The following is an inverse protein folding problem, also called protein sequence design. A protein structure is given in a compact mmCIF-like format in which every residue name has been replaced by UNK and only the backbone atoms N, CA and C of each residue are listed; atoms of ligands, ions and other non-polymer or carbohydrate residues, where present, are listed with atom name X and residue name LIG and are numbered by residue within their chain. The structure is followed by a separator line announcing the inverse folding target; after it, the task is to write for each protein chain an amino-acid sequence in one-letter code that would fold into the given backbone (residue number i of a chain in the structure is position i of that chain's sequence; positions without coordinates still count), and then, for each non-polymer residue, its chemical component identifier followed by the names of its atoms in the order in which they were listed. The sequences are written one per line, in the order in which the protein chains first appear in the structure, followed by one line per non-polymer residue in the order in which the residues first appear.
data_IF_032317993572
#
_entry.id   IF_032317993572
#
_cell.length_a   1.000
_cell.length_b   1.000
_cell.length_c   1.000
_cell.angle_alpha   90.00
_cell.angle_beta   90.00
_cell.angle_gamma   90.00
#
_symmetry.space_group_name_H-M   'P 1'
#
loop_
_entity.id
_entity.type
_entity.pdbx_description
1 polymer ?
#
# COMPACT_ATOMS: atom_id res chain seq x y z
N UNK A 1 -13.29 24.79 -6.23
CA UNK A 1 -13.90 23.34 -6.48
C UNK A 1 -13.34 22.22 -4.99
N UNK A 2 -13.98 21.87 -4.62
CA UNK A 2 -13.40 21.39 -3.15
C UNK A 2 -13.46 19.59 -3.42
N UNK A 3 -12.78 18.84 -2.61
CA UNK A 3 -12.72 17.88 -3.04
C UNK A 3 -13.37 16.97 -1.92
N UNK A 4 -13.77 15.76 -2.54
CA UNK A 4 -15.02 14.94 -2.05
C UNK A 4 -14.64 13.21 -1.27
N UNK A 5 -15.15 13.05 -0.21
CA UNK A 5 -14.71 11.75 0.04
C UNK A 5 -16.47 11.08 -0.32
N UNK A 6 -17.02 10.32 -1.01
CA UNK A 6 -18.42 10.04 -0.86
C UNK A 6 -18.70 8.30 -0.56
N UNK A 7 -19.07 8.72 0.46
CA UNK A 7 -19.98 7.38 1.14
C UNK A 7 -21.27 6.98 -0.31
N UNK A 8 -20.77 5.50 -0.78
CA UNK A 8 -21.42 5.35 -1.77
C UNK A 8 -21.88 3.77 -2.20
N UNK A 9 -23.20 3.36 -2.62
CA UNK A 9 -23.47 2.32 -3.55
C UNK A 9 -22.32 2.31 -4.82
N UNK A 10 -21.30 1.58 -5.17
CA UNK A 10 -20.78 0.98 -6.12
C UNK A 10 -21.17 -0.02 -7.20
N UNK A 11 -21.11 0.55 -8.26
CA UNK A 11 -21.33 -0.73 -9.12
C UNK A 11 -20.03 -0.72 -10.46
N UNK A 12 -19.83 -2.19 -10.69
CA UNK A 12 -18.59 -1.99 -11.39
C UNK A 12 -19.17 -3.10 -12.29
N UNK A 13 -18.53 -2.59 -13.71
CA UNK A 13 -18.99 -2.96 -14.46
C UNK A 13 -18.50 -4.67 -14.90
N UNK A 14 -19.17 -5.20 -15.18
CA UNK A 14 -19.62 -7.00 -15.07
C UNK A 14 -18.16 -7.43 -16.20
N UNK A 15 -17.69 -7.05 -17.19
CA UNK A 15 -17.03 -7.15 -18.36
C UNK A 15 -15.57 -6.09 -18.14
N UNK A 16 -15.18 -5.90 -17.25
CA UNK A 16 -14.09 -5.04 -16.63
C UNK A 16 -13.02 -5.93 -16.47
N UNK A 17 -12.16 -6.13 -17.52
CA UNK A 17 -10.71 -7.16 -16.93
C UNK A 17 -9.92 -7.13 -15.80
N UNK A 18 -9.44 -5.67 -15.61
CA UNK A 18 -8.78 -5.44 -14.43
C UNK A 18 -9.69 -4.26 -13.72
N UNK A 19 -10.30 -4.69 -12.33
CA UNK A 19 -10.55 -3.85 -11.53
C UNK A 19 -10.01 -2.80 -10.95
N UNK A 20 -10.11 -1.56 -10.77
CA UNK A 20 -9.22 -0.32 -10.60
C UNK A 20 -9.77 -0.15 -9.14
N UNK A 21 -10.82 -0.18 -8.72
CA UNK A 21 -11.01 0.16 -7.22
C UNK A 21 -11.07 -0.38 -6.16
N UNK A 22 -10.47 -0.41 -5.10
CA UNK A 22 -9.98 -1.84 -3.84
C UNK A 22 -10.86 -1.09 -2.86
N UNK A 23 -10.98 -2.51 -2.45
CA UNK A 23 -11.84 -2.44 -0.89
C UNK A 23 -11.13 -3.61 0.00
N UNK A 24 -11.82 -2.86 1.41
CA UNK A 24 -10.75 -4.49 2.36
C UNK A 24 -12.32 -5.11 2.85
N UNK A 25 -12.03 -6.30 2.76
CA UNK A 25 -12.83 -7.33 2.98
C UNK A 25 -12.27 -8.30 4.23
N UNK A 26 -12.98 -8.61 5.15
CA UNK A 26 -13.07 -9.21 6.43
C UNK A 26 -13.08 -10.63 6.11
N UNK A 27 -11.96 -11.52 6.12
CA UNK A 27 -11.53 -12.78 5.80
C UNK A 27 -11.16 -13.54 7.46
N UNK A 28 -11.80 -14.74 7.47
CA UNK A 28 -11.06 -15.85 8.29
C UNK A 28 -9.47 -15.32 8.60
N UNK A 29 -8.42 -15.34 7.59
CA UNK A 29 -7.50 -14.98 7.81
C UNK A 29 -7.04 -13.77 8.15
N UNK A 30 -7.89 -12.74 8.54
CA UNK A 30 -8.10 -11.54 8.83
C UNK A 30 -8.26 -10.28 7.48
N UNK A 31 -8.06 -8.98 7.17
CA UNK A 31 -8.57 -7.90 6.38
C UNK A 31 -7.51 -8.25 5.03
N UNK A 32 -8.56 -8.31 3.56
CA UNK A 32 -8.03 -8.48 2.27
C UNK A 32 -8.00 -7.44 1.97
N UNK A 33 -7.21 -6.83 1.26
CA UNK A 33 -7.66 -5.63 -0.05
C UNK A 33 -7.62 -6.58 -1.27
N UNK A 34 -9.05 -6.07 -1.76
CA UNK A 34 -9.60 -7.01 -2.86
C UNK A 34 -10.15 -5.88 -4.36
N UNK A 35 -10.51 -6.43 -5.34
CA UNK A 35 -10.71 -5.25 -6.45
C UNK A 35 -12.10 -6.00 -6.65
N UNK A 36 -13.22 -5.75 -6.43
CA UNK A 36 -14.29 -6.28 -6.55
C UNK A 36 -14.89 -6.15 -7.75
N UNK A 37 -15.23 -7.04 -8.39
CA UNK A 37 -16.90 -6.79 -9.31
C UNK A 37 -18.04 -7.11 -8.32
N UNK A 38 -19.26 -6.22 -9.63
CA UNK A 38 -20.45 -6.32 -8.60
C UNK A 38 -21.04 -5.31 -7.86
N UNK A 39 -22.02 -5.23 -6.76
CA UNK A 39 -22.22 -3.67 -6.19
C UNK A 39 -21.56 -4.32 -4.76
N UNK A 40 -20.66 -3.17 -4.19
CA UNK A 40 -21.18 -3.12 -2.79
C UNK A 40 -21.16 -1.42 -2.44
N UNK A 41 -21.12 -1.22 -1.11
CA UNK A 41 -20.46 0.27 -0.56
C UNK A 41 -19.67 0.70 0.01
N UNK A 42 -18.60 1.56 0.01
CA UNK A 42 -17.90 2.15 0.23
C UNK A 42 -18.02 3.49 0.29
N UNK A 43 -16.76 4.37 1.03
CA UNK A 43 -16.05 5.48 0.71
C UNK A 43 -15.43 5.87 -0.48
N UNK A 44 -15.00 6.61 -1.59
CA UNK A 44 -14.32 6.72 -2.20
C UNK A 44 -14.09 8.33 -2.62
N UNK A 45 -13.01 8.87 -3.32
CA UNK A 45 -12.63 9.99 -3.08
C UNK A 45 -12.63 9.96 -4.35
N UNK A 46 -13.62 11.68 -4.41
CA UNK A 46 -14.24 12.30 -5.83
C UNK A 46 -13.14 12.53 -7.13
N UNK A 47 -12.34 12.15 -7.08
CA UNK A 47 -11.25 12.20 -8.44
C UNK A 47 -10.83 10.59 -8.93
N UNK A 48 -11.28 9.81 -8.05
CA UNK A 48 -11.14 7.93 -8.04
C UNK A 48 -12.26 7.40 -8.93
N UNK A 49 -13.60 8.37 -7.81
CA UNK A 49 -14.82 8.27 -8.67
C UNK A 49 -14.78 8.67 -10.00
N UNK A 50 -14.55 10.39 -10.28
CA UNK A 50 -14.39 10.54 -11.86
C UNK A 50 -13.48 9.94 -12.94
N UNK A 51 -12.61 8.85 -12.09
CA UNK A 51 -12.04 8.28 -12.87
C UNK A 51 -12.53 6.49 -13.72
N UNK A 52 -13.02 6.47 -12.11
CA UNK A 52 -13.80 4.82 -12.66
C UNK A 52 -15.09 4.96 -13.37
N UNK A 53 -15.78 5.98 -13.35
CA UNK A 53 -17.02 6.53 -14.34
C UNK A 53 -16.31 6.24 -15.92
N UNK A 54 -15.32 6.26 -16.35
CA UNK A 54 -14.61 6.30 -17.62
C UNK A 54 -14.31 4.91 -18.01
N UNK A 55 -14.26 3.95 -17.17
CA UNK A 55 -14.31 2.42 -17.18
C UNK A 55 -15.26 1.93 -16.95
N UNK A 56 -16.78 3.00 -16.98
CA UNK A 56 -17.97 1.82 -16.69
C UNK A 56 -18.76 1.80 -15.79
N UNK A 57 -18.18 2.50 -14.04
CA UNK A 57 -18.71 1.99 -13.10
C UNK A 57 -19.79 2.91 -12.94
N UNK A 58 -20.72 2.61 -12.01
CA UNK A 58 -21.50 3.73 -11.82
C UNK A 58 -21.82 3.95 -10.27
N UNK A 59 -22.15 4.93 -9.82
CA UNK A 59 -22.30 5.62 -8.25
C UNK A 59 -23.63 5.84 -7.71
N UNK A 60 -24.39 4.93 -6.67
CA UNK A 60 -25.40 6.40 -6.04
C UNK A 60 -24.96 6.81 -4.50
N UNK A 61 -24.49 8.05 -4.60
CA UNK A 61 -24.26 8.93 -3.65
C UNK A 61 -25.51 8.89 -2.43
N UNK A 62 -24.75 8.43 -0.92
CA UNK A 62 -25.44 8.53 0.00
C UNK A 62 -24.90 10.05 0.79
N UNK A 63 -24.01 9.90 0.98
CA UNK A 63 -23.56 11.45 0.95
C UNK A 63 -22.23 11.61 1.64
N UNK A 64 -21.32 12.51 2.14
CA UNK A 64 -19.99 13.09 1.79
C UNK A 64 -19.56 13.79 3.07
N UNK A 65 -17.88 13.81 2.87
CA UNK A 65 -17.70 14.83 3.35
C UNK A 65 -16.70 16.14 2.80
N UNK A 66 -16.74 17.11 2.62
CA UNK A 66 -15.89 17.97 1.48
C UNK A 66 -14.92 19.07 2.37
N UNK A 67 -14.18 18.97 1.77
CA UNK A 67 -13.20 19.53 1.64
C UNK A 67 -11.83 20.57 1.20
N UNK A 68 -11.75 21.03 1.77
CA UNK A 68 -10.58 22.41 0.71
C UNK A 68 -9.58 21.82 0.19
N UNK A 69 -9.21 21.91 -0.82
CA UNK A 69 -8.12 21.51 -1.87
C UNK A 69 -6.60 22.69 -1.78
N UNK A 70 -5.33 22.05 -2.02
CA UNK A 70 -4.05 22.87 -1.74
C UNK A 70 -3.14 22.19 -2.11
N UNK A 71 -2.43 22.91 -3.19
CA UNK A 71 -0.55 21.87 -3.54
C UNK A 71 -0.02 22.12 -2.03
N UNK A 72 -0.23 21.40 -0.56
CA UNK A 72 0.30 21.71 0.27
C UNK A 72 1.69 20.95 0.51
N UNK A 73 2.40 20.13 -0.31
CA UNK A 73 3.37 19.59 -0.58
C UNK A 73 4.76 19.94 -1.14
N UNK A 74 4.36 20.69 -2.45
CA UNK A 74 4.89 21.40 -3.65
C UNK A 74 6.50 21.75 -3.34
N UNK A 75 6.58 22.54 -2.12
CA UNK A 75 8.15 22.94 -1.63
C UNK A 75 8.84 22.15 -0.68
N UNK A 76 7.92 21.13 -0.57
CA UNK A 76 8.66 20.14 0.08
C UNK A 76 9.17 19.22 -0.54
N UNK A 77 8.31 18.53 -1.67
CA UNK A 77 8.69 17.76 -2.88
C UNK A 77 9.79 18.19 -3.51
N UNK A 78 9.96 19.54 -3.78
CA UNK A 78 10.73 19.97 -4.94
C UNK A 78 12.07 20.08 -4.04
N UNK A 79 11.71 20.38 -2.62
CA UNK A 79 13.42 20.45 -1.97
C UNK A 79 13.95 19.16 -2.04
N UNK A 80 12.93 18.03 -1.44
CA UNK A 80 13.90 16.40 -1.79
C UNK A 80 14.17 15.78 -2.54
N UNK A 81 13.33 16.30 -3.89
CA UNK A 81 13.51 15.82 -4.88
C UNK A 81 14.75 16.67 -5.43
N UNK A 82 14.18 17.61 -5.56
CA UNK A 82 15.08 18.73 -7.12
C UNK A 82 16.98 18.58 -5.84
N UNK A 83 16.37 19.18 -4.95
CA UNK A 83 17.86 19.51 -4.08
C UNK A 83 18.87 18.50 -3.72
N UNK A 84 18.00 17.98 -3.35
CA UNK A 84 19.10 16.42 -2.90
C UNK A 84 18.99 15.38 -3.31
N UNK A 85 17.68 14.93 -3.67
CA UNK A 85 17.88 13.07 -4.68
C UNK A 85 18.26 13.06 -5.89
N UNK A 86 17.73 14.04 -6.84
CA UNK A 86 18.35 14.37 -8.01
C UNK A 86 20.09 15.13 -7.95
N UNK A 87 20.26 15.67 -6.54
CA UNK A 87 21.94 15.96 -6.58
C UNK A 87 22.87 15.23 -5.87
N UNK A 88 22.57 14.34 -5.22
CA UNK A 88 23.57 13.06 -4.67
C UNK A 88 23.09 11.96 -5.43
N UNK A 89 24.58 10.88 -5.61
CA UNK A 89 24.24 9.57 -6.13
C UNK A 89 24.01 8.68 -5.20
N UNK A 90 23.29 7.72 -6.07
CA UNK A 90 22.19 6.54 -5.22
C UNK A 90 22.97 5.73 -3.73
N UNK A 91 24.41 5.90 -3.79
CA UNK A 91 24.92 5.34 -2.69
C UNK A 91 25.74 6.81 -1.55
N UNK A 92 24.84 7.84 -1.83
CA UNK A 92 25.13 8.91 -1.02
C UNK A 92 23.66 8.63 0.31
N UNK A 93 24.13 8.50 1.46
CA UNK A 93 22.77 8.39 2.41
C UNK A 93 22.30 9.65 2.27
N UNK A 94 22.59 11.01 1.90
CA UNK A 94 21.54 11.36 1.61
C UNK A 94 20.72 11.70 0.30
N UNK A 95 20.46 10.57 -0.41
CA UNK A 95 19.79 10.33 -1.31
C UNK A 95 18.93 9.37 -0.81
N UNK A 96 19.66 8.51 -0.21
CA UNK A 96 18.61 7.47 0.62
C UNK A 96 17.31 8.39 1.79
N UNK A 97 17.91 9.34 2.74
CA UNK A 97 17.39 10.11 3.49
C UNK A 97 16.30 10.71 2.98
N UNK A 98 16.30 11.48 1.53
CA UNK A 98 15.12 12.26 0.94
C UNK A 98 14.26 11.36 0.30
N UNK A 99 14.48 9.89 -0.43
CA UNK A 99 13.66 8.81 -0.64
C UNK A 99 13.04 8.84 0.63
N UNK A 100 13.51 8.14 1.17
CA UNK A 100 12.72 7.67 2.90
C UNK A 100 11.25 8.91 3.29
N UNK A 101 11.89 10.06 3.00
CA UNK A 101 11.55 11.19 3.65
C UNK A 101 10.06 11.09 2.90
N UNK A 102 10.57 11.31 1.49
CA UNK A 102 9.05 11.75 0.61
C UNK A 102 8.13 10.06 0.47
N UNK A 103 8.58 9.03 0.75
CA UNK A 103 7.41 8.32 0.86
C UNK A 103 7.26 7.28 1.75
N UNK A 104 7.62 8.43 3.05
CA UNK A 104 7.18 7.74 4.32
C UNK A 104 6.19 9.16 4.96
N UNK A 105 5.85 10.42 4.54
CA UNK A 105 5.43 11.15 4.75
C UNK A 105 3.64 11.09 4.94
N UNK A 106 3.21 10.28 3.04
CA UNK A 106 1.71 10.02 3.44
C UNK A 106 1.31 8.92 4.48
N UNK A 107 2.22 8.51 4.95
CA UNK A 107 2.48 7.06 5.68
C UNK A 107 1.88 7.63 7.74
N UNK A 108 2.71 8.78 7.45
CA UNK A 108 2.39 9.59 8.66
C UNK A 108 0.99 10.11 8.80
N UNK A 109 0.43 10.77 7.96
CA UNK A 109 -0.78 10.91 7.68
C UNK A 109 -1.71 9.92 7.84
N UNK A 110 -1.63 8.71 7.70
CA UNK A 110 -2.44 7.54 7.47
C UNK A 110 -2.05 6.59 8.59
N UNK A 111 -1.33 7.27 9.71
CA UNK A 111 -1.20 6.28 10.80
C UNK A 111 -2.41 6.31 11.91
N UNK A 112 -2.76 5.49 12.99
CA UNK A 112 -3.20 5.21 13.69
C UNK A 112 -2.70 5.75 15.12
N UNK A 113 -3.79 6.72 15.44
CA UNK A 113 -2.99 8.17 16.59
C UNK A 113 -3.77 6.93 18.02
N UNK A 114 -4.55 5.95 17.81
CA UNK A 114 -4.68 5.00 18.82
C UNK A 114 -3.23 4.19 19.50
N UNK A 115 -2.49 4.54 19.86
CA UNK A 115 -0.96 4.00 20.71
C UNK A 115 -1.25 3.37 21.76
N UNK A 116 -0.99 1.83 22.00
CA UNK A 116 -0.89 1.12 23.49
C UNK A 116 -0.50 1.95 24.03
N UNK A 117 -0.19 1.79 25.48
CA UNK A 117 0.58 2.12 26.83
C UNK A 117 1.39 1.42 26.67
N UNK A 118 2.87 1.40 27.23
CA UNK A 118 4.02 0.25 27.81
C UNK A 118 4.68 0.70 29.17
N UNK A 119 4.50 -0.45 29.49
CA UNK A 119 5.09 -0.42 30.98
C UNK A 119 6.05 -1.42 31.09
N UNK A 120 6.96 -0.62 32.06
CA UNK A 120 7.36 -2.06 32.87
C UNK A 120 7.50 -2.04 34.39
N UNK A 121 7.06 -3.47 34.64
CA UNK A 121 6.20 -3.29 35.68
C UNK A 121 7.67 -4.67 36.45
N UNK A 122 7.72 -4.43 37.73
CA UNK A 122 8.42 -5.13 38.88
C UNK A 122 7.76 -6.67 38.70
N UNK A 123 7.94 -7.85 38.74
CA UNK A 123 7.15 -9.34 39.00
C UNK A 123 6.02 -9.33 39.98
N UNK A 124 6.66 -8.55 41.35
CA UNK A 124 5.83 -8.64 42.68
C UNK A 124 4.94 -7.93 42.27
N UNK A 125 4.98 -7.00 41.42
CA UNK A 125 3.52 -5.88 41.30
C UNK A 125 2.71 -6.57 40.33
N UNK A 126 2.95 -7.35 39.33
CA UNK A 126 2.46 -7.44 38.06
C UNK A 126 0.83 -8.39 38.21
N UNK A 127 0.53 -8.70 39.52
CA UNK A 127 -0.93 -9.40 39.72
C UNK A 127 -1.89 -8.18 40.33
N UNK A 128 -1.17 -6.90 40.87
CA UNK A 128 -1.99 -5.99 41.10
C UNK A 128 -2.36 -5.19 39.65
N UNK A 129 -1.43 -4.89 38.97
CA UNK A 129 -1.60 -4.20 37.63
C UNK A 129 -3.01 -5.14 36.62
N UNK A 130 -2.52 -6.93 36.61
CA UNK A 130 -3.88 -7.41 36.18
C UNK A 130 -4.82 -7.12 36.44
N UNK A 131 -5.38 -7.17 37.69
CA UNK A 131 -6.14 -6.87 38.04
C UNK A 131 -7.10 -5.61 38.60
N UNK A 132 -6.20 -4.52 37.74
CA UNK A 132 -6.80 -3.50 37.50
C UNK A 132 -6.78 -3.29 35.93
N UNK A 133 -6.26 -4.49 35.32
CA UNK A 133 -6.02 -3.70 33.65
C UNK A 133 -6.36 -5.37 32.87
N UNK A 134 -6.74 -5.96 33.20
CA UNK A 134 -6.67 -7.72 32.47
C UNK A 134 -7.14 -7.41 31.20
N UNK A 135 -8.39 -7.01 31.04
CA UNK A 135 -8.53 -7.34 29.10
C UNK A 135 -8.39 -6.14 28.86
N UNK A 136 -7.27 -5.22 29.06
CA UNK A 136 -6.87 -4.25 28.31
C UNK A 136 -5.22 -4.76 28.18
N UNK A 137 -4.94 -5.90 28.17
CA UNK A 137 -3.76 -6.23 28.28
C UNK A 137 -3.80 -6.67 26.86
N UNK A 138 -2.66 -6.26 25.79
CA UNK A 138 -2.50 -6.86 24.68
C UNK A 138 -1.39 -7.96 24.42
N UNK A 139 -0.24 -7.61 25.08
CA UNK A 139 1.09 -8.29 24.84
C UNK A 139 1.69 -8.19 26.54
N UNK A 140 2.81 -9.29 26.50
CA UNK A 140 3.61 -8.98 27.79
C UNK A 140 4.80 -9.63 27.17
N UNK A 141 6.39 -9.06 27.65
CA UNK A 141 7.37 -9.91 27.61
C UNK A 141 8.10 -10.05 28.72
N UNK A 142 8.78 -11.34 29.06
CA UNK A 142 8.70 -11.53 30.47
C UNK A 142 11.06 -10.48 30.23
N UNK A 143 11.24 -9.56 31.13
CA UNK A 143 12.38 -9.78 30.99
C UNK A 143 13.18 -9.78 32.49
N UNK A 144 12.59 -11.06 32.96
CA UNK A 144 13.87 -11.33 33.96
C UNK A 144 13.06 -10.70 35.60
N UNK A 145 13.21 -9.69 35.84
CA UNK A 145 12.68 -9.32 37.69
C UNK A 145 11.58 -7.89 36.99
N UNK A 146 11.42 -8.07 35.65
CA UNK A 146 10.27 -6.79 35.10
C UNK A 146 9.48 -8.02 34.13
N UNK A 147 8.67 -7.52 33.90
CA UNK A 147 7.86 -7.60 33.00
C UNK A 147 7.31 -6.12 32.04
N UNK A 148 7.62 -6.18 30.82
CA UNK A 148 7.25 -5.33 29.50
C UNK A 148 5.84 -5.24 29.14
N UNK A 149 4.82 -4.70 29.97
CA UNK A 149 3.11 -4.95 29.64
C UNK A 149 2.54 -3.68 28.89
N UNK A 150 2.41 -4.03 27.39
CA UNK A 150 1.39 -3.44 26.19
C UNK A 150 0.17 -3.50 26.87
N UNK A 151 -0.61 -2.49 26.92
CA UNK A 151 -1.65 -2.32 26.96
C UNK A 151 -2.69 -1.17 26.21
N UNK A 152 -4.25 -1.64 26.16
CA UNK A 152 -4.88 -0.02 25.06
C UNK A 152 -4.96 0.86 26.68
N UNK A 153 -4.39 2.22 26.04
CA UNK A 153 -4.81 3.21 27.44
C UNK A 153 -6.20 3.83 27.24
N UNK A 154 -6.58 4.37 28.25
CA UNK A 154 -8.42 4.97 28.31
C UNK A 154 -7.88 6.14 27.76
N UNK A 155 -6.39 7.00 27.64
CA UNK A 155 -6.61 8.86 28.02
C UNK A 155 -6.51 9.03 26.29
N UNK A 156 -7.58 8.84 25.27
CA UNK A 156 -7.79 9.81 24.20
C UNK A 156 -8.53 10.89 24.62
N UNK A 157 -8.56 11.25 25.53
CA UNK A 157 -9.45 12.29 25.82
C UNK A 157 -8.44 13.37 26.66
N UNK A 158 -7.66 13.09 27.14
CA UNK A 158 -6.51 14.21 28.31
C UNK A 158 -5.65 14.30 27.35
N UNK A 159 -4.45 13.95 26.64
CA UNK A 159 -3.57 14.31 26.08
C UNK A 159 -3.64 15.01 24.63
N UNK A 160 -3.83 16.44 24.93
CA UNK A 160 -4.30 17.27 23.66
C UNK A 160 -2.82 17.05 22.81
N UNK A 161 -2.36 15.74 22.60
CA UNK A 161 -1.64 15.58 21.47
C UNK A 161 -2.00 15.53 19.97
N UNK A 162 -2.13 16.44 19.36
CA UNK A 162 -2.61 16.44 17.83
C UNK A 162 -1.52 16.15 17.36
N UNK A 163 -1.77 14.63 17.28
CA UNK A 163 -0.63 14.29 16.45
C UNK A 163 -0.96 14.88 14.71
N UNK A 164 0.47 15.27 14.19
CA UNK A 164 -0.11 15.42 12.73
C UNK A 164 -0.24 14.06 11.69
N UNK A 165 -1.53 13.83 11.75
CA UNK A 165 -2.24 13.06 11.18
C UNK A 165 -3.29 13.54 10.90
N UNK A 166 -3.85 12.92 9.21
CA UNK A 166 -5.10 13.56 8.35
C UNK A 166 -4.93 11.98 7.48
N UNK A 167 -6.25 11.62 7.48
CA UNK A 167 -6.56 9.89 6.53
C UNK A 167 -6.73 10.80 5.58
N UNK A 168 -7.30 11.84 5.36
CA UNK A 168 -7.95 12.32 4.44
C UNK A 168 -6.95 12.60 3.15
N UNK A 169 -5.67 13.45 4.17
CA UNK A 169 -4.61 13.69 3.07
C UNK A 169 -3.99 12.26 2.33
N UNK A 170 -3.86 11.73 3.50
CA UNK A 170 -3.21 9.63 3.25
C UNK A 170 -4.17 9.07 1.88
N UNK A 171 -5.53 9.26 2.55
CA UNK A 171 -6.37 8.88 1.39
C UNK A 171 -6.01 9.60 -0.23
N UNK A 172 -6.06 10.71 -0.04
CA UNK A 172 -6.08 11.29 -1.56
C UNK A 172 -4.91 11.13 -2.47
N UNK A 173 -3.87 11.04 -1.65
CA UNK A 173 -2.24 10.37 -2.13
C UNK A 173 -2.34 9.29 -3.29
N UNK A 174 -2.68 8.47 -2.12
CA UNK A 174 -3.21 7.10 -2.43
C UNK A 174 -3.94 6.40 -3.54
N UNK A 175 -5.24 7.78 -3.17
CA UNK A 175 -5.85 7.19 -4.78
C UNK A 175 -5.54 7.98 -5.74
N UNK A 176 -4.56 9.13 -5.78
CA UNK A 176 -4.04 9.75 -7.36
C UNK A 176 -2.96 8.74 -7.26
N UNK A 177 -2.46 8.06 -6.79
CA UNK A 177 -1.29 6.87 -7.24
C UNK A 177 -1.97 5.84 -7.62
N UNK A 178 -3.04 5.46 -7.53
CA UNK A 178 -4.54 4.42 -8.16
C UNK A 178 -4.68 5.19 -9.59
N UNK A 179 -5.30 6.37 -9.51
CA UNK A 179 -5.40 6.87 -10.66
C UNK A 179 -4.42 6.83 -11.62
N UNK A 180 -3.57 6.98 -11.05
CA UNK A 180 -2.16 7.50 -12.23
C UNK A 180 -2.17 5.79 -12.81
N UNK A 181 -1.82 4.27 -11.98
CA UNK A 181 -1.64 3.33 -12.37
C UNK A 181 -3.06 2.58 -12.98
N UNK A 182 -4.15 3.64 -13.11
CA UNK A 182 -5.14 3.16 -13.82
C UNK A 182 -5.28 3.17 -15.66
N UNK A 183 -4.18 3.81 -15.66
CA UNK A 183 -4.22 4.58 -16.86
C UNK A 183 -3.73 3.04 -17.88
N UNK A 184 -2.73 2.11 -17.41
CA UNK A 184 -1.89 1.21 -17.62
C UNK A 184 -2.90 -0.40 -17.64
N UNK A 185 -3.85 -0.59 -16.65
CA UNK A 185 -4.54 -1.31 -16.42
C UNK A 185 -5.81 -1.90 -17.36
N UNK A 186 -6.29 -1.13 -17.85
CA UNK A 186 -7.33 -1.17 -19.08
C UNK A 186 -7.24 -0.60 -20.02
N UNK A 187 -5.65 -0.43 -20.41
CA UNK A 187 -5.09 -0.03 -21.95
C UNK A 187 -5.31 -1.41 -22.64
N UNK A 188 -6.11 -0.58 -23.96
CA UNK A 188 -6.06 -1.94 -25.13
C UNK A 188 -5.03 -2.28 -26.03
N UNK A 189 -3.56 -0.82 -25.51
CA UNK A 189 -2.78 -1.07 -26.50
C UNK A 189 -1.78 -1.73 -25.37
N UNK A 190 -2.00 -2.53 -24.09
CA UNK A 190 -1.11 -3.16 -22.73
C UNK A 190 -1.52 -4.10 -22.57
N UNK A 191 -0.79 -5.27 -23.01
CA UNK A 191 -0.54 -6.69 -22.57
C UNK A 191 -0.38 -6.68 -21.14
N UNK A 192 -1.28 -6.35 -19.96
CA UNK A 192 -0.61 -6.17 -18.49
C UNK A 192 -0.79 -7.51 -18.05
N UNK A 193 0.37 -8.27 -17.67
CA UNK A 193 0.77 -9.24 -16.84
C UNK A 193 0.63 -9.25 -15.12
N UNK A 194 0.92 -8.10 -14.81
CA UNK A 194 0.76 -7.74 -13.25
C UNK A 194 1.16 -6.47 -13.32
N UNK A 195 0.76 -6.38 -11.15
CA UNK A 195 1.38 -4.73 -11.03
C UNK A 195 1.28 -4.86 -9.38
N UNK A 196 1.98 -4.33 -9.44
CA UNK A 196 2.06 -4.11 -7.73
C UNK A 196 2.07 -2.59 -7.30
N UNK A 197 1.76 -2.18 -6.77
CA UNK A 197 1.45 -0.70 -6.18
C UNK A 197 1.91 0.24 -7.20
N UNK A 198 3.20 0.61 -7.51
CA UNK A 198 3.77 1.42 -8.90
C UNK A 198 4.42 0.63 -9.78
N UNK A 199 4.73 -0.52 -10.10
CA UNK A 199 4.96 -1.15 -10.96
C UNK A 199 3.97 -2.04 -12.34
N UNK A 200 4.54 -2.15 -13.84
CA UNK A 200 3.42 -2.98 -14.35
C UNK A 200 4.41 -4.00 -15.04
N UNK A 201 4.35 -4.76 -15.23
CA UNK A 201 4.58 -5.80 -16.54
C UNK A 201 4.34 -6.56 -17.68
N UNK A 202 4.52 -6.38 -18.69
CA UNK A 202 3.70 -6.14 -19.95
C UNK A 202 4.79 -6.41 -20.52
N UNK A 203 4.54 -7.28 -21.53
CA UNK A 203 5.13 -7.33 -23.11
C UNK A 203 4.93 -6.71 -24.35
N UNK A 204 4.31 -5.34 -23.68
CA UNK A 204 3.57 -4.00 -24.98
C UNK A 204 4.89 -3.11 -24.18
N UNK A 205 5.58 -2.37 -25.78
CA UNK A 205 6.40 -1.26 -25.76
C UNK A 205 5.38 -0.03 -25.22
N UNK A 206 5.99 0.46 -24.31
CA UNK A 206 5.17 1.91 -23.58
C UNK A 206 5.78 3.14 -24.29
N UNK A 207 4.70 4.07 -24.27
CA UNK A 207 4.85 5.26 -24.89
C UNK A 207 5.88 6.08 -23.82
N UNK A 208 7.26 6.54 -25.60
CA UNK A 208 8.34 7.50 -24.06
C UNK A 208 7.60 8.10 -23.51
N UNK A 209 6.19 8.90 -23.88
CA UNK A 209 6.03 10.10 -22.86
C UNK A 209 6.20 9.34 -21.16
N UNK A 210 5.50 8.44 -21.30
CA UNK A 210 5.62 7.44 -19.98
C UNK A 210 6.84 6.98 -19.44
N UNK A 211 8.08 7.15 -19.70
CA UNK A 211 9.25 7.08 -19.26
C UNK A 211 9.94 7.88 -19.48
N UNK A 212 10.55 7.79 -18.04
CA UNK A 212 11.93 8.27 -17.53
C UNK A 212 12.51 8.13 -15.81
N UNK A 213 13.71 6.91 -16.29
CA UNK A 213 14.22 7.12 -14.64
C UNK A 213 14.21 8.42 -13.70
N UNK A 214 14.59 9.75 -14.30
CA UNK A 214 14.54 10.88 -13.66
C UNK A 214 13.87 12.12 -13.55
N UNK A 215 12.05 11.63 -13.66
CA UNK A 215 11.07 12.61 -14.11
C UNK A 215 9.89 11.93 -13.13
N UNK A 216 10.12 12.87 -11.92
CA UNK A 216 8.70 12.31 -10.86
C UNK A 216 7.88 12.07 -11.98
N UNK A 217 6.90 11.06 -11.56
CA UNK A 217 5.33 10.57 -11.60
C UNK A 217 5.69 9.96 -13.19
N UNK A 218 7.24 9.36 -13.69
CA UNK A 218 7.26 8.74 -15.37
C UNK A 218 8.00 6.91 -13.96
N UNK A 219 7.41 6.27 -15.20
CA UNK A 219 8.09 5.04 -15.24
C UNK A 219 9.37 4.90 -15.46
N UNK A 220 10.16 4.13 -14.66
CA UNK A 220 11.74 3.71 -15.11
C UNK A 220 11.59 2.11 -15.72
N UNK A 221 12.27 1.75 -16.79
CA UNK A 221 12.62 0.19 -17.35
C UNK A 221 13.63 -0.14 -16.41
N UNK A 222 13.02 -1.15 -15.42
CA UNK A 222 13.94 -1.60 -13.86
C UNK A 222 14.66 -2.58 -14.88
N UNK A 223 13.59 -3.61 -15.50
CA UNK A 223 14.11 -5.51 -16.00
C UNK A 223 13.38 -5.20 -17.73
N UNK A 224 14.04 -6.09 -18.33
CA UNK A 224 13.83 -6.82 -19.49
C UNK A 224 13.89 -8.30 -19.34
N UNK A 225 12.70 -9.14 -18.91
CA UNK A 225 12.84 -11.10 -18.38
C UNK A 225 12.31 -11.41 -20.04
N UNK A 226 13.25 -12.47 -19.96
CA UNK A 226 13.18 -13.78 -21.30
C UNK A 226 11.54 -14.34 -20.95
N UNK A 227 11.41 -14.72 -19.65
CA UNK A 227 10.03 -15.81 -19.32
C UNK A 227 10.04 -14.93 -17.45
N UNK A 228 8.73 -15.00 -16.61
CA UNK A 228 8.40 -14.58 -15.93
C UNK A 228 7.11 -15.45 -15.43
N UNK A 229 7.12 -15.97 -14.01
CA UNK A 229 6.12 -16.66 -13.74
C UNK A 229 5.06 -15.49 -12.35
N UNK A 230 4.05 -15.35 -12.15
CA UNK A 230 3.34 -14.92 -11.48
C UNK A 230 1.75 -15.14 -10.82
N UNK A 231 2.33 -15.94 -9.69
CA UNK A 231 1.41 -16.86 -8.73
C UNK A 231 0.15 -16.41 -8.05
N UNK A 232 0.79 -15.27 -7.32
CA UNK A 232 0.16 -14.40 -6.46
C UNK A 232 0.23 -13.15 -6.02
N UNK A 233 -0.01 -12.09 -5.43
CA UNK A 233 0.36 -10.54 -4.93
C UNK A 233 1.78 -11.32 -4.29
N UNK A 234 2.24 -10.42 -4.76
CA UNK A 234 4.04 -10.17 -3.90
C UNK A 234 4.72 -11.70 -4.09
N UNK A 235 4.42 -12.49 -4.90
CA UNK A 235 4.81 -13.68 -5.40
C UNK A 235 4.93 -14.29 -6.65
N UNK A 236 6.41 -14.00 -7.37
CA UNK A 236 6.36 -13.90 -8.72
C UNK A 236 7.87 -13.94 -9.25
N UNK A 237 8.44 -14.66 -10.10
CA UNK A 237 9.54 -14.74 -10.66
C UNK A 237 10.01 -14.18 -11.51
N UNK A 238 11.30 -13.54 -12.40
CA UNK A 238 11.38 -13.40 -13.49
C UNK A 238 12.77 -14.13 -13.76
N UNK A 239 13.32 -14.30 -15.10
CA UNK A 239 14.44 -14.77 -15.89
C UNK A 239 14.96 -13.83 -16.78
N UNK A 240 15.58 -12.56 -16.01
CA UNK A 240 16.52 -11.91 -17.00
C UNK A 240 17.41 -12.31 -18.17
N UNK A 241 17.19 -11.80 -19.66
CA UNK A 241 18.02 -11.95 -20.76
C UNK A 241 19.48 -12.20 -20.14
N UNK A 242 20.03 -12.13 -19.38
CA UNK A 242 21.46 -12.37 -18.65
C UNK A 242 21.43 -13.56 -17.92
N UNK A 243 20.98 -14.00 -17.78
CA UNK A 243 20.53 -15.33 -17.01
C UNK A 243 20.43 -15.12 -15.91
N UNK A 244 20.03 -13.91 -15.14
CA UNK A 244 20.02 -13.41 -13.40
C UNK A 244 18.41 -13.85 -13.45
N UNK A 245 18.45 -14.35 -11.79
CA UNK A 245 16.77 -14.52 -11.38
C UNK A 245 16.56 -13.63 -10.54
N UNK A 246 15.08 -12.82 -10.32
CA UNK A 246 15.02 -11.92 -9.66
C UNK A 246 13.53 -12.96 -9.15
N UNK A 247 12.94 -12.37 -8.18
CA UNK A 247 12.17 -12.98 -7.14
C UNK A 247 11.63 -12.43 -5.92
N UNK A 248 10.27 -12.65 -5.74
CA UNK A 248 9.51 -12.29 -4.42
C UNK A 248 8.57 -12.70 -4.02
N UNK A 249 8.73 -13.21 -3.05
CA UNK A 249 7.81 -14.58 -2.50
C UNK A 249 7.84 -13.90 -0.93
N UNK A 250 6.20 -13.49 -1.09
CA UNK A 250 5.71 -13.13 0.58
C UNK A 250 5.64 -14.22 1.48
N UNK A 251 5.98 -14.10 2.41
CA UNK A 251 6.01 -14.98 3.59
C UNK A 251 6.87 -15.58 3.92
N UNK A 252 7.87 -15.85 3.06
CA UNK A 252 8.76 -16.39 3.34
C UNK A 252 10.34 -15.34 3.88
N UNK A 253 10.80 -15.63 4.98
CA UNK A 253 11.78 -14.88 5.87
C UNK A 253 12.95 -15.59 5.71
N UNK A 254 14.07 -15.20 4.81
CA UNK A 254 15.34 -15.86 5.04
C UNK A 254 15.35 -15.63 3.07
N UNK A 255 17.18 -16.18 2.82
CA UNK A 255 17.61 -16.23 1.69
C UNK A 255 17.54 -17.78 1.41
N UNK A 256 16.20 -18.27 0.98
CA UNK A 256 16.09 -19.67 0.23
C UNK A 256 16.31 -19.16 -0.97
N UNK A 257 17.29 -19.88 -1.78
CA UNK A 257 18.02 -20.61 -2.89
C UNK A 257 16.71 -20.51 -3.75
N UNK A 258 15.38 -20.17 -4.07
CA UNK A 258 14.55 -20.59 -5.21
C UNK A 258 15.18 -20.54 -6.24
N UNK A 259 14.88 -21.83 -7.33
CA UNK A 259 14.74 -21.39 -8.75
C UNK A 259 13.94 -21.24 -9.74
N UNK A 260 14.03 -21.07 -10.50
CA UNK A 260 12.79 -20.62 -11.46
C UNK A 260 11.81 -21.86 -12.26
N UNK A 261 12.20 -22.95 -11.82
CA UNK A 261 11.75 -24.21 -11.61
C UNK A 261 11.01 -24.41 -10.37
N UNK A 262 11.61 -23.92 -9.50
CA UNK A 262 10.50 -24.10 -8.09
C UNK A 262 9.47 -23.33 -8.20
N UNK A 263 9.11 -21.97 -8.99
CA UNK A 263 7.62 -21.92 -9.36
C UNK A 263 7.23 -22.17 -10.39
N UNK A 264 7.86 -22.84 -11.52
CA UNK A 264 7.30 -23.61 -12.83
C UNK A 264 6.39 -24.95 -11.66
N UNK A 265 7.27 -25.37 -10.69
CA UNK A 265 6.32 -26.65 -10.13
C UNK A 265 5.17 -26.05 -9.81
N UNK A 266 5.04 -24.56 -8.90
CA UNK A 266 4.18 -24.28 -7.96
C UNK A 266 3.11 -23.95 -8.75
N UNK A 267 3.06 -23.29 -10.37
CA UNK A 267 2.46 -22.95 -11.82
C UNK A 267 1.38 -24.44 -12.01
N UNK A 268 2.19 -25.50 -12.10
CA UNK A 268 1.19 -26.79 -12.32
C UNK A 268 0.85 -27.85 -11.40
N UNK A 269 0.91 -27.63 -9.76
CA UNK A 269 0.38 -27.51 -8.85
C UNK A 269 -1.18 -27.57 -8.84
N UNK A 270 -2.12 -28.98 -9.74
CA UNK A 270 -3.45 -28.95 -9.23
C UNK A 270 -3.80 -29.05 -7.73
N UNK A 271 -4.48 -28.14 -7.17
CA UNK A 271 -5.08 -28.21 -6.33
C UNK A 271 -5.65 -29.66 -5.56
N UNK A 272 -4.70 -30.29 -4.90
CA UNK A 272 -5.47 -31.42 -4.15
C UNK A 272 -6.15 -30.74 -3.02
N UNK A 273 -7.43 -30.62 -3.70
CA UNK A 273 -8.67 -30.78 -2.24
C UNK A 273 -7.97 -31.52 -1.17
N UNK A 274 -7.92 -30.52 -0.03
CA UNK A 274 -7.79 -31.12 1.76
C UNK A 274 -9.40 -30.24 1.97
#
# INVERSE_FOLDING_TARGET
MHLVFFYCKIFAPDNIKHPILQTHVKTNNGIRTISPIGTWEDMIFSEEMKNAMKFGYKFEILWGYTFEHKKVFTNYVDFLYHNLRMKYDKSNPLNFIAKILLNSLYGRFGMNDQFPSIELIHKDLIKNFENKNLEKIIDRIDLGNQILVIYESENVFESYETHNVNVSIAAAITAYARIHMSQFKNNPNINLFYTDTDSIYTDSELDSKFLCDKTLGKLKLEYIAEEAIFLNPKVYCLKLESGKLIYKAKGLKGEVGLTFKDFEKLLKKKWINK
#
